data_IF_140536723785
#
_entry.id   IF_140536723785
#
_cell.length_a   1.000
_cell.length_b   1.000
_cell.length_c   1.000
_cell.angle_alpha   90.00
_cell.angle_beta   90.00
_cell.angle_gamma   90.00
#
_symmetry.space_group_name_H-M   'P 1'
#
loop_
_entity.id
_entity.type
_entity.pdbx_description
1 polymer ?
#
# COMPACT_ATOMS: atom_id res chain seq x y z
N UNK A 1 7.10 1.13 -6.90
CA UNK A 1 6.17 1.32 -5.67
C UNK A 1 4.63 1.92 -6.18
N UNK A 2 4.90 2.63 -6.62
CA UNK A 2 3.27 3.53 -6.94
C UNK A 2 2.69 3.31 -7.85
N UNK A 3 3.38 2.23 -9.06
CA UNK A 3 2.49 1.60 -10.05
C UNK A 3 1.53 0.67 -9.28
N UNK A 4 1.84 -0.30 -8.77
CA UNK A 4 1.13 -1.38 -8.59
C UNK A 4 0.79 -1.19 -6.86
N UNK A 5 0.51 -0.20 -6.49
CA UNK A 5 -0.10 0.43 -5.21
C UNK A 5 -1.39 0.83 -5.84
N UNK A 6 -1.08 1.90 -7.32
CA UNK A 6 -2.20 2.44 -7.54
C UNK A 6 -2.82 1.66 -8.38
N UNK A 7 -2.65 0.36 -8.80
CA UNK A 7 -3.33 -0.37 -9.90
C UNK A 7 -3.96 -1.11 -8.42
N UNK A 8 -3.47 -1.57 -7.63
CA UNK A 8 -4.30 -2.47 -6.42
C UNK A 8 -5.74 -1.34 -6.16
N UNK A 9 -5.62 0.19 -5.55
CA UNK A 9 -6.16 0.98 -4.89
C UNK A 9 -7.45 1.25 -5.95
N UNK A 10 -6.88 1.17 -7.66
CA UNK A 10 -7.18 1.57 -8.41
C UNK A 10 -8.75 0.48 -8.77
N UNK A 11 -8.49 -0.86 -8.77
CA UNK A 11 -9.04 -2.01 -8.87
C UNK A 11 -10.29 -2.10 -7.82
N UNK A 12 -9.65 -1.57 -6.59
CA UNK A 12 -10.73 -1.93 -5.09
C UNK A 12 -11.23 -0.78 -5.53
N UNK A 13 -11.48 0.50 -5.90
CA UNK A 13 -12.24 1.87 -5.96
C UNK A 13 -13.03 1.25 -7.13
N UNK A 14 -12.47 0.84 -8.36
CA UNK A 14 -13.34 0.65 -9.50
C UNK A 14 -14.15 -0.48 -9.34
N UNK A 15 -13.71 -1.39 -8.56
CA UNK A 15 -14.94 -2.62 -7.93
C UNK A 15 -16.48 -2.36 -7.30
N UNK A 16 -15.76 -1.26 -6.23
CA UNK A 16 -16.89 -0.48 -5.50
C UNK A 16 -18.32 0.16 -6.71
N UNK A 17 -17.32 1.08 -6.94
CA UNK A 17 -17.96 2.04 -7.66
C UNK A 17 -19.17 1.30 -9.04
N UNK A 18 -18.21 0.33 -9.95
CA UNK A 18 -18.83 -0.54 -10.57
C UNK A 18 -19.85 -1.54 -10.19
N UNK A 19 -19.49 -1.74 -8.65
CA UNK A 19 -20.57 -2.97 -8.47
C UNK A 19 -21.92 -1.90 -8.11
N UNK A 20 -21.41 -0.93 -7.26
CA UNK A 20 -22.84 0.16 -7.11
C UNK A 20 -23.56 0.96 -8.66
N UNK A 21 -23.01 0.94 -9.48
CA UNK A 21 -23.56 1.32 -10.88
C UNK A 21 -24.43 0.58 -11.31
N UNK A 22 -23.95 -1.29 -11.39
CA UNK A 22 -24.73 -1.98 -11.64
C UNK A 22 -25.61 -2.04 -10.93
N UNK A 23 -25.85 -2.37 -9.82
CA UNK A 23 -26.90 -2.02 -8.81
C UNK A 23 -27.78 -1.18 -8.92
N UNK A 24 -27.72 -0.01 -9.40
CA UNK A 24 -28.04 1.22 -9.28
C UNK A 24 -29.13 1.55 -10.83
N UNK A 25 -27.90 1.07 -11.91
CA UNK A 25 -28.70 1.42 -13.37
C UNK A 25 -29.00 0.14 -14.03
N UNK A 26 -28.12 -1.17 -13.36
CA UNK A 26 -28.45 -2.41 -14.32
C UNK A 26 -27.18 -3.05 -14.78
N UNK A 27 -27.45 -4.06 -14.94
CA UNK A 27 -25.57 -4.52 -16.12
C UNK A 27 -26.16 -3.66 -17.15
N UNK A 28 -25.67 -3.11 -17.81
CA UNK A 28 -26.29 -2.47 -19.60
C UNK A 28 -25.88 -3.38 -20.11
N UNK A 29 -26.18 -2.89 -21.64
CA UNK A 29 -26.34 -4.02 -22.76
C UNK A 29 -25.05 -4.45 -22.83
N UNK A 30 -23.70 -4.31 -22.18
CA UNK A 30 -22.65 -5.36 -22.49
C UNK A 30 -22.24 -6.20 -21.37
N UNK A 31 -23.30 -6.02 -20.55
CA UNK A 31 -23.19 -7.07 -19.70
C UNK A 31 -22.60 -6.54 -18.40
N UNK A 32 -22.87 -7.56 -17.57
CA UNK A 32 -22.80 -7.04 -15.88
C UNK A 32 -20.46 -7.03 -15.99
N UNK A 33 -19.99 -8.04 -16.29
CA UNK A 33 -18.60 -8.16 -16.26
C UNK A 33 -18.06 -6.97 -17.21
N UNK A 34 -18.69 -6.82 -18.44
CA UNK A 34 -18.01 -5.81 -19.46
C UNK A 34 -18.05 -4.08 -18.64
N UNK A 35 -19.41 -4.09 -18.30
CA UNK A 35 -19.28 -2.70 -17.68
C UNK A 35 -18.44 -2.85 -16.02
N UNK A 36 -18.34 -3.92 -15.15
CA UNK A 36 -17.66 -3.69 -14.27
C UNK A 36 -16.11 -3.49 -14.25
N UNK A 37 -15.60 -4.33 -15.89
CA UNK A 37 -14.50 -4.54 -15.56
C UNK A 37 -13.59 -3.20 -16.31
N UNK A 38 -14.80 -2.03 -16.90
CA UNK A 38 -14.27 -0.97 -17.38
C UNK A 38 -14.28 -0.31 -16.28
N UNK A 39 -14.82 0.12 -15.61
CA UNK A 39 -14.61 0.65 -14.41
C UNK A 39 -13.28 0.49 -13.03
N UNK A 40 -13.22 -0.86 -13.06
CA UNK A 40 -11.51 -1.26 -13.03
C UNK A 40 -10.68 -1.13 -13.54
N UNK A 41 -10.70 -1.17 -14.46
CA UNK A 41 -9.65 -1.16 -15.54
C UNK A 41 -9.32 0.75 -15.56
N UNK A 42 -10.17 1.52 -16.18
CA UNK A 42 -10.44 2.92 -16.27
C UNK A 42 -9.94 3.33 -15.08
N UNK A 43 -10.12 3.04 -13.87
CA UNK A 43 -9.80 3.16 -12.55
C UNK A 43 -8.25 3.07 -12.37
N UNK A 44 -8.05 1.64 -12.22
CA UNK A 44 -6.65 1.09 -12.36
C UNK A 44 -5.42 1.98 -13.05
N UNK A 45 -6.33 2.22 -14.00
CA UNK A 45 -5.10 2.65 -15.41
C UNK A 45 -4.75 4.26 -14.83
N UNK A 46 -5.74 5.42 -14.21
CA UNK A 46 -5.63 6.49 -14.25
C UNK A 46 -4.72 6.52 -12.63
N UNK A 47 -4.84 5.92 -11.48
CA UNK A 47 -4.59 5.69 -10.22
C UNK A 47 -2.86 5.15 -10.10
N UNK A 48 -2.57 4.05 -11.28
CA UNK A 48 -1.65 3.37 -11.75
C UNK A 48 -0.57 4.49 -11.91
N UNK A 49 -1.36 5.48 -13.24
CA UNK A 49 -0.24 6.33 -14.09
C UNK A 49 0.19 7.20 -13.21
N UNK A 50 -0.73 8.35 -12.56
CA UNK A 50 -0.52 8.94 -11.79
C UNK A 50 0.55 8.69 -10.24
N UNK A 51 0.02 7.54 -9.88
CA UNK A 51 1.51 7.54 -8.67
C UNK A 51 2.44 6.91 -9.46
N UNK A 52 2.82 6.14 -10.54
CA UNK A 52 3.93 6.06 -10.94
C UNK A 52 4.58 6.61 -10.98
N UNK A 53 4.05 7.97 -11.52
CA UNK A 53 4.86 9.02 -11.70
C UNK A 53 5.31 9.88 -10.74
N UNK A 54 4.18 10.21 -9.37
CA UNK A 54 4.81 10.33 -8.50
C UNK A 54 5.98 9.19 -7.68
N UNK A 55 6.28 7.95 -7.59
CA UNK A 55 7.10 7.12 -7.89
C UNK A 55 7.84 7.46 -7.74
N UNK A 56 8.48 7.83 -9.05
CA UNK A 56 9.79 8.14 -9.56
C UNK A 56 9.78 9.79 -9.30
N UNK A 57 9.11 10.31 -8.92
CA UNK A 57 9.84 12.28 -8.30
C UNK A 57 10.18 12.03 -6.99
N UNK A 58 9.31 11.12 -6.37
CA UNK A 58 9.70 10.31 -4.92
C UNK A 58 11.07 9.93 -5.07
N UNK A 59 11.76 9.23 -5.81
CA UNK A 59 12.64 8.43 -6.32
C UNK A 59 12.17 6.58 -5.16
N UNK A 60 11.12 6.46 -4.53
CA UNK A 60 10.51 5.33 -4.13
C UNK A 60 11.32 4.18 -4.78
N UNK A 61 12.42 4.43 -5.30
CA UNK A 61 13.41 2.97 -5.80
C UNK A 61 13.33 2.10 -4.55
N UNK A 62 12.89 0.83 -4.58
CA UNK A 62 12.86 -0.47 -3.75
C UNK A 62 15.06 -0.38 -3.49
N UNK A 63 15.29 0.11 -2.13
CA UNK A 63 16.79 0.22 -2.12
C UNK A 63 17.08 -1.33 -1.42
N UNK A 64 17.92 -1.94 -1.89
CA UNK A 64 18.54 -3.20 -1.65
C UNK A 64 18.41 -3.37 -0.12
N UNK A 65 17.82 -4.69 0.63
CA UNK A 65 17.94 -4.17 2.05
C UNK A 65 18.93 -3.98 2.52
N UNK A 66 20.13 -4.45 2.26
CA UNK A 66 21.47 -4.16 2.64
C UNK A 66 21.82 -2.61 2.38
N UNK A 67 21.09 -2.05 1.34
CA UNK A 67 21.77 -0.11 1.18
C UNK A 67 20.88 0.41 2.18
N UNK A 68 19.56 -0.74 2.64
CA UNK A 68 18.39 0.41 3.22
C UNK A 68 19.09 0.63 4.57
N UNK A 69 19.62 -0.64 5.09
CA UNK A 69 20.47 -1.02 6.39
C UNK A 69 21.96 -0.03 6.82
N UNK A 70 22.39 0.36 5.34
CA UNK A 70 23.47 1.03 5.25
C UNK A 70 22.84 2.71 5.40
N UNK A 71 22.12 3.14 4.72
CA UNK A 71 21.41 4.29 4.63
C UNK A 71 20.70 4.57 6.30
N UNK A 72 20.39 3.90 6.51
CA UNK A 72 19.90 4.08 8.24
C UNK A 72 21.02 4.16 9.01
N UNK A 73 21.87 3.58 8.40
CA UNK A 73 23.11 3.75 9.83
C UNK A 73 24.01 5.44 9.13
N UNK A 74 24.03 6.02 8.11
CA UNK A 74 24.61 6.80 7.56
C UNK A 74 23.56 8.03 8.33
N UNK A 75 22.60 7.98 8.61
CA UNK A 75 21.77 8.91 9.01
C UNK A 75 21.80 9.86 10.25
N UNK A 76 21.36 11.38 10.28
CA UNK A 76 21.60 12.11 11.38
C UNK A 76 21.44 11.10 12.76
N UNK A 77 21.91 11.06 14.24
CA UNK A 77 22.03 10.92 14.94
C UNK A 77 20.15 10.98 15.98
N UNK A 78 20.19 12.24 15.32
CA UNK A 78 19.00 12.50 15.71
C UNK A 78 17.07 11.44 15.21
N UNK A 79 17.58 11.14 13.90
CA UNK A 79 16.91 10.46 12.84
C UNK A 79 17.05 8.81 13.50
N UNK A 80 18.42 8.34 14.02
CA UNK A 80 18.63 6.96 14.84
C UNK A 80 18.19 6.99 15.97
N UNK A 81 17.97 8.33 16.58
CA UNK A 81 16.98 7.91 18.27
C UNK A 81 15.55 7.29 17.92
N UNK A 82 15.13 8.29 17.04
CA UNK A 82 13.53 7.78 16.63
C UNK A 82 13.33 6.32 16.32
N UNK A 83 14.62 5.83 15.20
CA UNK A 83 13.81 4.47 14.76
C UNK A 83 14.40 3.71 15.59
N UNK A 84 15.38 3.67 16.75
CA UNK A 84 16.02 3.03 17.41
C UNK A 84 14.83 2.76 19.01
N UNK A 85 14.10 4.09 18.86
CA UNK A 85 12.96 3.96 20.32
C UNK A 85 11.81 2.73 19.68
N UNK A 86 11.65 3.03 18.19
CA UNK A 86 10.29 2.64 17.72
C UNK A 86 10.61 1.06 18.05
N UNK A 87 11.68 0.50 17.57
CA UNK A 87 12.38 -0.85 17.64
C UNK A 87 12.34 -1.54 18.78
N UNK A 88 12.86 -0.81 19.84
CA UNK A 88 12.90 -0.62 21.59
C UNK A 88 11.15 -0.89 22.29
N UNK A 89 10.47 -0.49 21.22
CA UNK A 89 8.54 -0.31 22.21
C UNK A 89 8.50 -1.31 21.50
N UNK A 90 8.67 -1.91 20.25
CA UNK A 90 8.11 -3.81 19.51
C UNK A 90 8.85 -4.59 20.27
N UNK A 91 10.04 -4.48 20.48
CA UNK A 91 10.69 -5.94 21.05
C UNK A 91 9.83 -5.93 22.66
N UNK A 92 9.46 -4.79 23.33
CA UNK A 92 9.31 -4.71 24.73
C UNK A 92 7.96 -5.20 24.66
N UNK A 93 6.72 -4.87 23.36
CA UNK A 93 5.82 -5.47 23.52
C UNK A 93 6.03 -6.85 23.05
N UNK A 94 6.72 -7.44 22.51
CA UNK A 94 6.63 -8.56 22.21
C UNK A 94 7.00 -9.75 23.32
N UNK A 95 8.18 -9.11 24.31
CA UNK A 95 8.42 -10.01 25.65
C UNK A 95 7.49 -10.01 26.26
N UNK A 96 6.13 -8.77 26.71
CA UNK A 96 5.32 -8.75 27.34
C UNK A 96 4.17 -9.46 27.26
N UNK A 97 3.74 -9.77 25.22
CA UNK A 97 2.76 -11.07 25.15
C UNK A 97 3.19 -12.47 25.17
N UNK A 98 4.70 -12.48 25.30
CA UNK A 98 5.38 -13.85 25.50
C UNK A 98 4.67 -14.28 27.20
N UNK A 99 4.86 -13.04 27.85
CA UNK A 99 5.23 -13.04 29.58
C UNK A 99 3.30 -13.75 29.53
N UNK A 100 2.36 -12.87 28.75
CA UNK A 100 0.86 -13.54 28.90
C UNK A 100 0.29 -14.37 28.57
N UNK A 101 1.31 -15.20 27.22
CA UNK A 101 1.33 -16.35 27.26
C UNK A 101 1.45 -17.48 28.03
N UNK A 102 2.32 -17.14 28.53
CA UNK A 102 3.50 -18.12 29.74
C UNK A 102 2.22 -18.50 30.67
N UNK A 103 1.71 -17.24 31.37
CA UNK A 103 0.64 -17.06 32.02
C UNK A 103 -0.41 -18.08 32.99
N UNK A 104 -1.11 -18.11 30.76
CA UNK A 104 -2.31 -18.89 30.64
C UNK A 104 -2.46 -20.21 30.06
#
# INVERSE_FOLDING_TARGET
MGALMGGGVGLTIGFIFGSYSILRGGAGPRGLLATLSQYMLSSAATFSFFLAIGSVIRNDSFLPPYIEAARLQMLPPIVHARAEGAALIHARWASERQKIRVQA
#
